data_IF_835947751400
#
_entry.id   IF_835947751400
#
_cell.length_a   1.000
_cell.length_b   1.000
_cell.length_c   1.000
_cell.angle_alpha   90.00
_cell.angle_beta   90.00
_cell.angle_gamma   90.00
#
_symmetry.space_group_name_H-M   'P 1'
#
loop_
_entity.id
_entity.type
_entity.pdbx_description
1 polymer ?
#
# COMPACT_ATOMS: atom_id res chain seq x y z
N UNK A 1 4.37 -20.02 27.57
CA UNK A 1 4.74 -18.69 28.01
C UNK A 1 4.21 -18.40 29.49
N UNK A 2 5.30 -17.42 30.37
CA UNK A 2 4.74 -17.20 31.70
C UNK A 2 4.01 -15.98 31.63
N UNK A 3 2.79 -16.24 33.09
CA UNK A 3 2.06 -14.87 32.92
C UNK A 3 2.63 -13.29 32.75
N UNK A 4 4.08 -13.51 32.93
CA UNK A 4 4.93 -12.25 33.22
C UNK A 4 4.63 -12.12 31.63
N UNK A 5 5.13 -13.09 30.89
CA UNK A 5 5.62 -12.58 29.81
C UNK A 5 4.62 -12.41 28.77
N UNK A 6 3.48 -12.76 29.35
CA UNK A 6 2.36 -12.59 28.44
C UNK A 6 1.88 -11.03 28.82
N UNK A 7 1.81 -10.59 30.30
CA UNK A 7 1.19 -9.36 30.35
C UNK A 7 2.32 -8.29 29.80
N UNK A 8 3.36 -8.75 29.66
CA UNK A 8 4.40 -7.88 28.81
C UNK A 8 4.20 -7.70 27.04
N UNK A 9 3.53 -8.62 26.69
CA UNK A 9 3.31 -8.59 25.36
C UNK A 9 2.03 -7.52 25.49
N UNK A 10 0.79 -8.14 25.93
CA UNK A 10 -0.24 -7.54 26.32
C UNK A 10 -0.40 -6.04 26.11
N UNK A 11 0.79 -5.67 26.83
CA UNK A 11 0.93 -3.95 27.57
C UNK A 11 1.68 -3.57 26.29
N UNK A 12 3.01 -3.86 25.57
CA UNK A 12 3.85 -3.57 24.75
C UNK A 12 2.75 -3.79 23.20
N UNK A 13 1.81 -4.71 23.17
CA UNK A 13 0.92 -4.68 21.80
C UNK A 13 -0.17 -3.33 21.47
N UNK A 14 -0.83 -2.92 23.06
CA UNK A 14 -1.53 -2.08 23.23
C UNK A 14 -0.88 -0.98 22.94
N UNK A 15 0.22 -0.75 23.53
CA UNK A 15 1.16 0.77 23.05
C UNK A 15 1.73 1.07 21.82
N UNK A 16 2.48 -0.04 21.17
CA UNK A 16 2.58 0.16 19.81
C UNK A 16 1.78 0.07 18.77
N UNK A 17 0.43 -0.54 19.51
CA UNK A 17 -0.92 -0.11 18.39
C UNK A 17 -1.07 1.41 18.72
N UNK A 18 -1.09 1.94 19.93
CA UNK A 18 -1.48 3.30 19.96
C UNK A 18 -0.36 4.08 19.09
N UNK A 19 1.17 4.20 19.65
CA UNK A 19 2.18 4.91 19.40
C UNK A 19 2.07 5.42 18.03
N UNK A 20 1.74 3.99 17.21
CA UNK A 20 1.64 4.14 15.62
C UNK A 20 0.94 4.81 14.88
N UNK A 21 -0.59 4.33 15.48
CA UNK A 21 -1.92 4.60 14.93
C UNK A 21 -2.41 5.99 15.44
N UNK A 22 -2.70 6.44 16.73
CA UNK A 22 -3.19 7.35 17.28
C UNK A 22 -2.30 8.65 16.52
N UNK A 23 -3.20 9.43 16.30
CA UNK A 23 -2.70 10.98 16.53
C UNK A 23 -1.71 11.25 15.09
N UNK A 24 -2.08 9.91 13.82
CA UNK A 24 -0.96 10.57 13.07
C UNK A 24 -1.56 11.63 11.82
N UNK A 25 -3.01 11.89 11.33
CA UNK A 25 -3.62 11.88 10.66
C UNK A 25 -4.94 12.77 11.34
N UNK A 26 -5.33 14.04 10.99
CA UNK A 26 -6.24 15.03 11.63
C UNK A 26 -7.63 14.37 10.49
N UNK A 27 -8.37 14.29 11.16
CA UNK A 27 -10.45 14.25 10.41
C UNK A 27 -10.95 15.62 10.49
N UNK A 28 -11.45 16.48 9.29
CA UNK A 28 -11.60 17.83 9.33
C UNK A 28 -12.65 17.59 8.29
N UNK A 29 -13.64 18.23 8.73
CA UNK A 29 -14.99 18.42 7.81
C UNK A 29 -15.06 20.12 7.50
N UNK A 30 -15.02 20.41 5.66
CA UNK A 30 -14.80 21.42 5.41
C UNK A 30 -16.42 21.91 5.00
N UNK A 31 -16.88 21.56 5.62
CA UNK A 31 -18.76 22.37 5.50
C UNK A 31 -18.74 23.54 5.88
N UNK A 32 -19.54 24.45 5.83
CA UNK A 32 -19.56 25.21 6.18
C UNK A 32 -20.83 25.38 7.40
N UNK A 33 -20.51 26.16 8.91
CA UNK A 33 -20.90 25.62 9.73
C UNK A 33 -20.49 24.32 10.94
N UNK A 34 -19.52 23.27 9.94
CA UNK A 34 -19.37 22.34 10.08
C UNK A 34 -17.45 22.51 10.18
N UNK A 35 -16.95 23.58 9.98
CA UNK A 35 -15.43 23.97 10.09
C UNK A 35 -14.72 23.41 11.23
N UNK A 36 -15.20 23.86 12.70
CA UNK A 36 -14.90 23.51 13.78
C UNK A 36 -14.62 22.33 14.11
N UNK A 37 -15.45 21.43 13.35
CA UNK A 37 -14.94 20.10 13.88
C UNK A 37 -13.97 18.87 13.21
N UNK A 38 -12.80 19.07 14.06
CA UNK A 38 -11.65 18.14 13.81
C UNK A 38 -11.68 16.79 14.86
N UNK A 39 -11.14 15.89 14.40
CA UNK A 39 -11.23 15.04 15.52
C UNK A 39 -9.55 14.37 15.07
N UNK A 40 -9.14 14.01 16.44
CA UNK A 40 -7.82 13.17 16.10
C UNK A 40 -8.44 11.75 16.32
N UNK A 41 -7.95 10.82 15.55
CA UNK A 41 -7.98 9.17 15.57
C UNK A 41 -7.03 8.90 16.91
N UNK A 42 -7.70 8.58 17.91
CA UNK A 42 -6.99 8.01 18.99
C UNK A 42 -7.58 6.37 19.06
N UNK A 43 -6.55 5.54 18.70
CA UNK A 43 -6.81 4.13 18.55
C UNK A 43 -6.03 3.44 19.90
N UNK A 44 -7.45 2.63 21.11
CA UNK A 44 -6.70 2.17 21.54
C UNK A 44 -7.43 0.55 21.64
N UNK A 45 -5.98 -0.26 22.06
CA UNK A 45 -7.16 -1.87 21.79
C UNK A 45 -7.47 -2.26 23.56
N UNK A 46 -8.13 -2.99 23.41
CA UNK A 46 -8.59 -3.76 24.85
C UNK A 46 -8.10 -5.31 24.97
N UNK A 47 -7.67 -5.43 25.64
CA UNK A 47 -7.07 -7.17 26.38
C UNK A 47 -8.74 -7.47 26.69
N UNK A 48 -9.27 -8.69 26.35
CA UNK A 48 -10.37 -9.25 26.65
C UNK A 48 -10.11 -10.81 27.71
N UNK A 49 -10.24 -10.75 28.55
CA UNK A 49 -10.35 -11.95 29.25
C UNK A 49 -10.68 -13.29 28.53
N UNK A 50 -11.97 -12.99 27.79
CA UNK A 50 -12.62 -14.09 27.49
C UNK A 50 -12.24 -13.99 25.68
N UNK A 51 -12.16 -15.16 24.99
CA UNK A 51 -11.59 -14.93 23.42
C UNK A 51 -13.05 -14.52 22.76
N UNK A 52 -13.81 -15.20 23.22
CA UNK A 52 -15.40 -14.83 22.22
C UNK A 52 -15.65 -13.16 22.42
N UNK A 53 -15.43 -12.55 23.42
CA UNK A 53 -15.90 -11.10 23.42
C UNK A 53 -15.17 -10.05 22.59
N UNK A 54 -13.46 -10.98 22.18
CA UNK A 54 -12.51 -10.16 21.55
C UNK A 54 -12.84 -9.85 19.90
N UNK A 55 -12.81 -8.68 19.26
CA UNK A 55 -12.77 -8.58 18.07
C UNK A 55 -11.52 -9.38 16.82
N UNK A 56 -10.44 -9.58 17.78
CA UNK A 56 -9.35 -10.16 17.01
C UNK A 56 -8.79 -11.21 18.20
N UNK A 57 -8.57 -12.53 18.03
CA UNK A 57 -7.90 -13.26 18.82
C UNK A 57 -6.45 -13.67 18.46
N UNK A 58 -5.31 -13.44 19.23
CA UNK A 58 -3.82 -13.46 18.94
C UNK A 58 -3.34 -14.55 19.71
N UNK A 59 -2.50 -15.20 18.60
CA UNK A 59 -2.11 -16.87 18.93
C UNK A 59 -0.61 -16.36 19.13
N UNK A 60 0.16 -15.90 20.31
CA UNK A 60 1.18 -15.88 20.22
C UNK A 60 2.84 -16.59 20.69
N UNK A 61 3.48 -16.89 19.55
CA UNK A 61 4.52 -18.16 19.53
C UNK A 61 5.31 -17.14 20.11
N UNK A 62 6.57 -17.98 21.21
CA UNK A 62 7.76 -17.96 21.42
C UNK A 62 8.78 -18.64 20.91
N UNK A 63 9.45 -18.04 19.54
CA UNK A 63 10.34 -19.31 19.18
C UNK A 63 11.39 -19.59 19.54
N UNK A 64 12.20 -20.63 19.24
CA UNK A 64 13.12 -21.59 19.61
C UNK A 64 14.42 -20.69 19.11
N UNK A 65 15.62 -19.67 19.88
CA UNK A 65 16.34 -19.72 18.59
C UNK A 65 16.13 -18.18 17.76
N UNK A 66 16.98 -17.37 17.24
CA UNK A 66 16.77 -16.03 16.71
C UNK A 66 15.84 -16.15 15.67
N UNK A 67 15.52 -17.05 14.84
CA UNK A 67 14.85 -17.05 13.73
C UNK A 67 13.43 -16.89 14.34
N UNK A 68 13.11 -15.77 13.56
CA UNK A 68 11.23 -14.98 13.77
C UNK A 68 10.28 -15.68 13.37
N UNK A 69 9.20 -16.08 13.88
CA UNK A 69 7.72 -16.38 13.21
C UNK A 69 7.57 -14.85 12.25
N UNK A 70 6.89 -15.42 11.08
CA UNK A 70 6.39 -14.57 10.09
C UNK A 70 5.33 -14.11 10.47
N UNK A 71 4.95 -13.22 11.02
CA UNK A 71 3.28 -12.60 11.40
C UNK A 71 2.19 -12.77 10.53
N UNK A 72 0.98 -12.82 11.11
CA UNK A 72 -0.22 -12.67 9.91
C UNK A 72 -1.62 -12.63 10.66
N UNK A 73 -2.42 -12.04 10.40
CA UNK A 73 -3.90 -11.82 10.30
C UNK A 73 -4.64 -12.46 9.66
N UNK A 74 -5.15 -13.36 9.62
CA UNK A 74 -6.14 -14.61 8.92
C UNK A 74 -7.68 -14.24 9.05
N UNK A 75 -8.40 -14.17 8.14
CA UNK A 75 -9.59 -13.86 8.21
C UNK A 75 -10.65 -15.11 8.54
N UNK A 76 -12.09 -13.65 9.25
CA UNK A 76 -13.31 -14.67 9.41
C UNK A 76 -13.32 -16.10 9.80
N UNK A 77 -13.08 -16.11 11.38
CA UNK A 77 -13.27 -17.40 12.16
C UNK A 77 -14.01 -17.02 13.11
N UNK A 78 -15.38 -16.00 12.31
CA UNK A 78 -16.93 -15.70 13.34
C UNK A 78 -17.50 -17.22 13.45
N UNK A 79 -17.08 -17.20 14.45
CA UNK A 79 -17.94 -18.22 15.39
C UNK A 79 -19.47 -17.78 15.37
N UNK A 80 -20.18 -18.90 15.49
CA UNK A 80 -21.83 -18.51 15.98
C UNK A 80 -21.44 -18.00 17.85
N UNK A 81 -22.20 -16.85 17.68
CA UNK A 81 -22.48 -15.91 18.76
C UNK A 81 -20.67 -15.60 19.54
N UNK A 82 -19.91 -15.33 18.83
CA UNK A 82 -18.86 -14.70 18.74
C UNK A 82 -18.35 -13.54 18.27
N UNK A 83 -17.79 -12.52 19.03
CA UNK A 83 -17.06 -10.90 18.08
C UNK A 83 -16.40 -11.42 17.62
N UNK A 84 -15.34 -12.15 17.04
CA UNK A 84 -14.42 -12.49 16.96
C UNK A 84 -14.77 -12.64 15.59
N UNK A 85 -13.86 -11.75 14.48
CA UNK A 85 -13.54 -11.57 13.14
C UNK A 85 -12.28 -11.58 12.78
N UNK A 86 -11.84 -12.02 13.48
CA UNK A 86 -10.18 -12.24 13.08
C UNK A 86 -8.89 -13.32 13.93
N UNK A 87 -8.19 -13.96 13.53
CA UNK A 87 -7.16 -14.53 13.98
C UNK A 87 -6.15 -14.20 13.98
N UNK A 88 -5.34 -13.83 14.60
CA UNK A 88 -3.66 -13.32 14.31
C UNK A 88 -2.73 -14.63 14.77
N UNK A 89 -1.46 -14.32 14.65
CA UNK A 89 -0.67 -15.65 15.30
C UNK A 89 1.11 -14.40 14.82
N UNK A 90 1.46 -14.15 16.31
CA UNK A 90 2.31 -13.02 16.46
C UNK A 90 3.46 -13.73 16.81
N UNK A 91 5.13 -13.18 17.02
CA UNK A 91 6.35 -13.65 17.60
C UNK A 91 5.62 -12.44 18.72
N UNK A 92 6.30 -13.10 19.94
CA UNK A 92 6.40 -12.67 21.07
C UNK A 92 7.01 -11.29 21.47
N UNK A 93 7.99 -11.02 20.59
CA UNK A 93 8.80 -9.76 20.13
C UNK A 93 8.33 -8.43 18.85
N UNK A 94 7.21 -8.98 18.29
CA UNK A 94 7.18 -8.33 17.06
C UNK A 94 6.20 -6.88 18.12
N UNK A 95 5.38 -7.13 19.15
CA UNK A 95 5.71 -5.30 19.61
C UNK A 95 6.56 -4.05 19.93
N UNK A 96 7.97 -4.90 20.32
CA UNK A 96 8.82 -4.21 21.10
C UNK A 96 10.43 -3.99 20.17
N UNK A 97 10.51 -5.08 19.12
CA UNK A 97 11.69 -5.76 18.07
C UNK A 97 11.01 -4.96 16.77
N UNK A 98 11.66 -3.91 16.43
CA UNK A 98 11.17 -3.50 15.00
C UNK A 98 12.00 -4.06 14.06
N UNK A 99 11.84 -4.43 12.88
CA UNK A 99 12.26 -5.51 11.91
C UNK A 99 12.87 -3.98 10.59
N UNK A 100 14.32 -4.47 10.95
CA UNK A 100 15.04 -3.28 9.61
C UNK A 100 14.70 -4.11 8.59
N UNK A 101 13.83 -3.27 7.24
CA UNK A 101 14.05 -3.36 5.62
C UNK A 101 14.90 -2.22 5.03
N UNK A 102 15.33 -2.98 3.77
CA UNK A 102 15.87 -1.99 3.00
C UNK A 102 14.66 -1.22 1.73
N UNK A 103 14.52 -0.47 2.06
CA UNK A 103 13.33 0.18 0.71
C UNK A 103 14.33 1.12 -0.23
N UNK A 104 13.36 0.89 -1.24
CA UNK A 104 13.95 1.53 -3.09
C UNK A 104 12.67 2.39 -3.29
N UNK A 105 12.26 2.77 -2.77
CA UNK A 105 10.75 3.57 -2.87
C UNK A 105 10.82 5.09 -4.26
N UNK A 106 10.03 4.97 -5.45
CA UNK A 106 10.47 5.37 -6.43
C UNK A 106 9.49 6.93 -6.00
N UNK A 107 9.55 8.15 -6.30
CA UNK A 107 8.95 9.06 -6.36
C UNK A 107 7.72 9.54 -6.62
N UNK A 108 7.50 8.50 -7.62
CA UNK A 108 6.60 8.40 -8.44
C UNK A 108 6.18 6.70 -8.65
N UNK A 109 5.28 6.10 -8.52
CA UNK A 109 4.78 5.06 -9.26
C UNK A 109 3.50 5.13 -10.43
N UNK A 110 3.35 4.94 -11.73
CA UNK A 110 2.17 4.71 -12.44
C UNK A 110 2.90 3.41 -13.49
N UNK A 111 1.44 3.14 -13.59
CA UNK A 111 1.40 1.83 -14.69
C UNK A 111 0.87 2.79 -15.74
N UNK A 112 1.41 2.33 -16.82
CA UNK A 112 1.28 2.31 -18.02
C UNK A 112 0.54 1.48 -19.35
N UNK A 113 -0.79 1.50 -18.94
CA UNK A 113 -1.66 0.41 -19.15
C UNK A 113 -2.77 0.46 -20.44
N UNK A 114 -3.44 -0.85 -20.12
CA UNK A 114 -4.36 -1.18 -21.43
C UNK A 114 -3.82 -1.22 -22.54
N UNK A 115 -2.61 -1.68 -22.87
CA UNK A 115 -1.98 -2.46 -24.12
C UNK A 115 -3.04 -3.23 -24.64
N UNK A 116 -3.34 -2.97 -26.20
CA UNK A 116 -3.94 -3.90 -27.20
C UNK A 116 -3.91 -5.54 -26.64
N UNK A 117 -4.54 -6.60 -27.02
CA UNK A 117 -3.65 -7.67 -26.91
C UNK A 117 -3.07 -8.14 -27.73
N UNK A 118 -2.03 -8.73 -27.75
CA UNK A 118 -0.31 -9.21 -28.71
C UNK A 118 -0.04 -7.73 -29.08
N UNK A 119 -0.36 -6.66 -28.57
CA UNK A 119 0.34 -5.77 -28.79
C UNK A 119 1.24 -4.92 -28.04
N UNK A 120 2.49 -4.31 -28.87
CA UNK A 120 2.89 -3.04 -27.91
C UNK A 120 2.95 -2.12 -28.54
N UNK A 121 2.25 -1.28 -29.10
CA UNK A 121 1.72 0.13 -29.69
C UNK A 121 1.15 0.89 -28.84
N UNK A 122 1.69 1.85 -28.56
CA UNK A 122 1.64 3.11 -27.83
C UNK A 122 0.21 3.21 -27.94
N UNK A 123 -1.35 3.21 -27.78
CA UNK A 123 -2.63 3.00 -27.22
C UNK A 123 -2.87 4.52 -26.51
N UNK A 124 -4.15 5.01 -27.03
CA UNK A 124 -4.53 6.69 -26.21
C UNK A 124 -4.51 6.42 -25.02
N UNK A 125 -4.41 5.36 -24.02
CA UNK A 125 -4.50 5.07 -23.05
C UNK A 125 -3.31 4.90 -22.52
N UNK A 126 -2.38 4.39 -23.18
CA UNK A 126 -0.95 4.35 -22.92
C UNK A 126 -0.02 5.56 -22.82
N UNK A 127 -0.70 6.18 -23.86
CA UNK A 127 0.09 7.86 -23.78
C UNK A 127 -0.14 8.65 -23.26
N UNK A 128 -1.44 8.65 -22.58
CA UNK A 128 -1.98 9.24 -21.33
C UNK A 128 -1.52 9.19 -20.15
N UNK A 129 -1.23 8.19 -19.93
CA UNK A 129 -0.22 7.76 -18.80
C UNK A 129 1.15 7.93 -19.07
N UNK A 130 1.66 8.15 -19.96
CA UNK A 130 2.89 8.45 -20.56
C UNK A 130 3.34 10.05 -20.14
N UNK A 131 1.97 10.44 -20.67
CA UNK A 131 2.22 11.90 -20.90
C UNK A 131 1.59 12.98 -19.37
N UNK A 132 1.13 11.74 -18.39
CA UNK A 132 0.97 12.61 -16.65
C UNK A 132 2.71 12.30 -15.96
N UNK A 133 3.29 10.94 -16.40
CA UNK A 133 4.49 10.41 -15.96
C UNK A 133 5.75 11.65 -16.48
N UNK A 134 5.74 11.88 -17.81
CA UNK A 134 6.48 13.09 -18.35
C UNK A 134 5.69 14.38 -18.05
N UNK A 135 4.97 14.26 -17.30
CA UNK A 135 4.60 16.38 -16.37
C UNK A 135 4.85 15.65 -14.98
N UNK A 136 4.93 14.87 -14.67
CA UNK A 136 5.20 14.83 -13.25
C UNK A 136 6.94 15.33 -13.26
N UNK A 137 7.56 14.41 -14.07
CA UNK A 137 8.91 14.26 -14.17
C UNK A 137 9.33 16.16 -14.69
N UNK A 138 8.72 16.24 -15.61
CA UNK A 138 8.89 18.15 -15.90
C UNK A 138 8.56 18.80 -14.48
N UNK A 139 7.70 18.90 -13.37
CA UNK A 139 7.62 19.33 -12.51
C UNK A 139 8.22 19.51 -11.65
N UNK A 140 9.21 18.35 -11.24
CA UNK A 140 9.40 17.84 -9.84
C UNK A 140 11.07 17.61 -10.38
N UNK A 141 11.44 17.33 -11.55
CA UNK A 141 12.88 17.24 -11.71
C UNK A 141 12.90 18.46 -13.25
N UNK A 142 13.44 19.51 -13.27
CA UNK A 142 13.44 20.42 -14.03
C UNK A 142 15.07 20.12 -14.86
N UNK A 143 15.36 19.79 -15.90
CA UNK A 143 16.53 19.73 -16.01
C UNK A 143 17.24 21.19 -16.72
N UNK A 144 18.15 21.48 -15.83
CA UNK A 144 18.87 23.03 -15.55
C UNK A 144 20.26 23.21 -16.28
N UNK A 145 20.92 21.86 -16.17
CA UNK A 145 22.14 21.72 -16.73
C UNK A 145 22.31 20.31 -17.41
N UNK A 146 22.02 20.46 -18.87
CA UNK A 146 22.53 19.47 -19.65
C UNK A 146 23.19 18.21 -19.18
N UNK A 147 24.46 18.59 -18.17
CA UNK A 147 25.65 17.64 -17.93
C UNK A 147 25.05 17.18 -16.66
N UNK A 148 23.87 17.60 -15.94
CA UNK A 148 23.33 16.73 -14.52
C UNK A 148 22.10 16.20 -15.20
N UNK A 149 22.73 14.66 -14.79
CA UNK A 149 21.20 13.98 -14.77
C UNK A 149 20.09 14.03 -14.01
N UNK A 150 18.73 14.27 -13.49
CA UNK A 150 18.13 14.43 -12.56
C UNK A 150 16.90 13.56 -12.19
N UNK A 151 16.58 12.35 -13.33
CA UNK A 151 15.69 11.13 -12.79
C UNK A 151 16.41 10.20 -13.69
N UNK A 152 15.81 8.95 -12.92
CA UNK A 152 16.29 7.91 -13.45
C UNK A 152 14.78 6.91 -13.43
N UNK A 153 14.89 6.24 -14.78
CA UNK A 153 13.39 5.54 -14.59
C UNK A 153 13.51 3.75 -14.36
N UNK A 154 12.77 3.15 -13.47
CA UNK A 154 12.42 1.46 -13.53
C UNK A 154 11.37 1.17 -14.37
N UNK A 155 11.30 0.03 -14.97
CA UNK A 155 10.19 0.01 -15.89
C UNK A 155 9.96 -2.02 -15.41
N UNK A 156 8.88 -2.05 -14.86
CA UNK A 156 8.21 -3.57 -14.79
C UNK A 156 6.98 -3.77 -16.20
N UNK A 157 7.65 -4.53 -16.90
CA UNK A 157 6.62 -5.12 -18.17
C UNK A 157 6.32 -6.70 -17.54
N UNK A 158 4.98 -6.17 -18.07
CA UNK A 158 4.09 -7.15 -17.52
C UNK A 158 3.14 -8.03 -19.45
N UNK A 159 2.91 -9.12 -19.36
CA UNK A 159 1.58 -9.49 -20.47
C UNK A 159 0.30 -10.73 -19.47
N UNK A 160 -0.55 -10.66 -20.25
CA UNK A 160 -1.61 -11.74 -19.42
C UNK A 160 -0.46 -13.09 -19.84
N UNK A 161 -1.68 -13.89 -19.38
CA UNK A 161 -1.55 -15.93 -19.55
C UNK A 161 -1.42 -16.25 -20.44
N UNK A 162 -2.33 -15.33 -21.36
CA UNK A 162 -2.62 -15.65 -22.60
C UNK A 162 -1.40 -15.77 -23.74
N UNK A 163 -0.92 -17.21 -24.03
CA UNK A 163 0.17 -17.77 -25.20
C UNK A 163 1.30 -18.52 -24.52
N UNK A 164 2.35 -18.39 -24.85
CA UNK A 164 3.50 -18.92 -24.40
C UNK A 164 4.32 -18.28 -23.66
N UNK A 165 4.97 -18.47 -22.21
CA UNK A 165 5.92 -17.60 -21.79
C UNK A 165 6.77 -16.83 -22.01
N UNK A 166 7.73 -17.86 -23.29
CA UNK A 166 8.55 -17.43 -23.55
C UNK A 166 8.25 -16.17 -24.57
N UNK A 167 6.81 -16.22 -25.12
CA UNK A 167 6.24 -15.12 -26.52
C UNK A 167 5.65 -13.72 -25.02
N UNK A 168 5.08 -14.39 -24.34
CA UNK A 168 4.82 -12.97 -23.02
C UNK A 168 6.13 -12.41 -22.44
N UNK A 169 7.09 -12.57 -21.86
CA UNK A 169 8.47 -12.16 -21.39
C UNK A 169 8.71 -11.25 -22.91
N UNK A 170 9.08 -11.68 -24.08
CA UNK A 170 9.48 -11.52 -25.16
C UNK A 170 8.01 -9.58 -25.40
N UNK A 171 7.24 -9.99 -25.43
CA UNK A 171 5.98 -9.15 -25.50
C UNK A 171 6.32 -8.07 -24.43
N UNK A 172 6.53 -8.36 -23.38
CA UNK A 172 6.79 -7.23 -21.98
C UNK A 172 7.81 -6.56 -22.66
N UNK A 173 8.80 -7.10 -22.65
CA UNK A 173 10.07 -6.62 -23.21
C UNK A 173 10.19 -5.42 -24.40
N UNK A 174 8.99 -6.01 -25.20
CA UNK A 174 8.60 -4.57 -26.57
C UNK A 174 7.82 -3.34 -25.64
N UNK A 175 6.98 -3.68 -24.94
CA UNK A 175 6.67 -2.85 -24.41
C UNK A 175 7.47 -1.95 -23.38
N UNK A 176 7.77 -2.62 -22.82
CA UNK A 176 9.23 -1.70 -21.94
C UNK A 176 9.59 -0.94 -23.13
N UNK A 177 10.19 -1.23 -23.81
CA UNK A 177 11.25 -0.29 -24.74
C UNK A 177 10.26 0.46 -25.85
N UNK A 178 8.81 -0.14 -25.86
CA UNK A 178 7.95 1.17 -26.40
C UNK A 178 7.67 2.93 -25.73
N UNK A 179 7.76 2.07 -24.13
CA UNK A 179 7.42 3.37 -23.24
C UNK A 179 8.48 4.01 -22.88
N UNK A 180 9.35 3.09 -22.93
CA UNK A 180 11.19 3.88 -22.79
C UNK A 180 12.11 4.90 -24.06
N UNK A 181 11.05 4.34 -25.00
CA UNK A 181 11.77 5.21 -26.09
C UNK A 181 11.21 6.89 -25.94
N UNK A 182 9.96 7.28 -25.42
CA UNK A 182 9.48 8.08 -25.17
C UNK A 182 9.68 8.71 -24.16
N UNK A 183 9.93 8.12 -22.50
CA UNK A 183 10.60 8.83 -21.43
C UNK A 183 11.94 8.76 -21.38
N UNK A 184 12.57 7.53 -22.22
CA UNK A 184 14.24 8.13 -21.05
C UNK A 184 14.87 9.19 -22.85
N UNK A 185 14.07 9.79 -23.74
CA UNK A 185 14.18 10.67 -24.43
C UNK A 185 13.66 12.44 -23.90
N UNK A 186 13.27 11.95 -22.63
CA UNK A 186 13.16 13.32 -22.06
C UNK A 186 14.66 14.08 -21.14
N UNK A 187 14.46 15.69 -21.36
CA UNK A 187 15.76 15.94 -20.84
C UNK A 187 16.23 15.51 -19.31
N UNK A 188 17.47 15.45 -19.09
CA UNK A 188 17.51 15.08 -17.50
C UNK A 188 17.37 13.42 -17.42
N UNK A 189 17.35 12.46 -18.47
CA UNK A 189 17.34 11.32 -18.10
C UNK A 189 18.92 10.57 -17.41
N UNK A 190 18.74 9.74 -16.72
CA UNK A 190 20.35 9.32 -16.21
C UNK A 190 19.90 7.88 -17.14
N UNK A 191 19.57 6.85 -16.49
CA UNK A 191 19.61 5.43 -17.02
C UNK A 191 18.20 4.91 -16.65
N UNK A 192 18.29 3.50 -17.25
CA UNK A 192 16.99 3.06 -16.94
C UNK A 192 17.22 1.53 -16.51
N UNK A 193 16.03 0.93 -16.03
CA UNK A 193 16.14 -0.74 -14.74
C UNK A 193 15.28 -1.27 -15.59
N UNK A 194 15.31 -2.47 -15.86
CA UNK A 194 14.28 -3.49 -16.72
C UNK A 194 14.28 -4.35 -16.21
N UNK A 195 12.57 -4.85 -15.65
CA UNK A 195 12.55 -6.02 -15.48
C UNK A 195 11.27 -6.81 -16.35
N UNK A 196 11.53 -7.68 -17.14
CA UNK A 196 10.52 -8.37 -17.93
C UNK A 196 9.95 -9.53 -17.61
N UNK A 197 8.64 -9.29 -16.95
CA UNK A 197 8.10 -10.23 -15.83
C UNK A 197 7.59 -11.50 -16.68
N UNK A 198 7.28 -10.52 -18.08
CA UNK A 198 5.80 -11.26 -18.43
C UNK A 198 4.87 -11.87 -17.94
N UNK A 199 4.52 -13.20 -18.25
CA UNK A 199 3.00 -13.66 -17.98
C UNK A 199 3.41 -14.25 -16.61
N UNK A 200 4.34 -13.84 -15.44
CA UNK A 200 4.48 -14.36 -14.14
C UNK A 200 3.38 -13.73 -13.20
N UNK A 201 2.94 -14.86 -12.75
CA UNK A 201 1.34 -15.12 -11.71
C UNK A 201 0.06 -14.19 -12.69
N UNK A 202 0.22 -14.23 -13.65
CA UNK A 202 -0.62 -13.37 -14.40
C UNK A 202 -1.82 -14.41 -14.91
N UNK A 203 -3.04 -13.28 -14.89
CA UNK A 203 -4.32 -14.03 -15.52
C UNK A 203 -4.25 -13.76 -16.51
N UNK A 204 -5.75 -13.82 -17.22
CA UNK A 204 -6.02 -13.79 -18.75
C UNK A 204 -6.31 -12.24 -18.60
N UNK A 205 -6.34 -11.14 -17.46
CA UNK A 205 -6.74 -9.82 -17.48
C UNK A 205 -6.22 -8.70 -18.15
N UNK A 206 -7.11 -7.82 -18.25
CA UNK A 206 -6.40 -6.49 -19.16
C UNK A 206 -5.20 -5.83 -18.39
N UNK A 207 -5.04 -5.84 -17.19
CA UNK A 207 -4.45 -5.48 -16.06
C UNK A 207 -3.27 -5.83 -16.20
N UNK A 208 -3.00 -7.07 -16.70
CA UNK A 208 -1.96 -7.42 -16.71
C UNK A 208 -1.00 -7.17 -18.09
N UNK A 209 -1.53 -6.47 -18.95
CA UNK A 209 -0.84 -6.11 -20.25
C UNK A 209 -0.34 -4.17 -19.98
N UNK A 210 0.32 -4.04 -19.08
CA UNK A 210 1.18 -3.04 -18.92
C UNK A 210 2.41 -3.38 -18.74
N UNK A 211 3.15 -1.70 -18.51
CA UNK A 211 4.66 -1.11 -17.27
C UNK A 211 3.69 -0.85 -16.82
N UNK A 212 4.53 -0.98 -15.46
CA UNK A 212 4.58 -0.15 -14.31
C UNK A 212 6.23 0.15 -14.13
N UNK A 213 5.88 1.98 -14.13
CA UNK A 213 6.94 2.95 -14.50
C UNK A 213 7.12 2.90 -12.95
N UNK A 214 8.27 3.39 -12.45
CA UNK A 214 9.00 4.07 -11.09
C UNK A 214 9.99 4.95 -11.56
N UNK A 215 9.48 5.98 -10.71
CA UNK A 215 10.44 7.36 -11.45
C UNK A 215 10.70 7.48 -10.07
N UNK A 216 12.60 7.73 -10.21
CA UNK A 216 13.39 8.20 -9.15
C UNK A 216 14.24 9.74 -9.65
N UNK A 217 13.88 10.73 -8.64
CA UNK A 217 14.46 12.08 -8.87
C UNK A 217 16.01 11.78 -8.14
N UNK A 218 17.05 12.43 -8.22
CA UNK A 218 17.93 13.02 -7.89
C UNK A 218 19.05 11.51 -8.16
N UNK A 219 18.39 10.55 -8.75
CA UNK A 219 19.07 9.27 -8.65
C UNK A 219 19.15 8.77 -7.08
N UNK A 220 17.56 8.60 -6.69
CA UNK A 220 16.95 8.28 -5.17
C UNK A 220 17.11 6.81 -5.36
N UNK A 221 17.19 6.07 -6.44
CA UNK A 221 17.07 4.75 -6.57
C UNK A 221 18.34 3.74 -5.37
N UNK A 222 18.95 4.68 -4.09
CA UNK A 222 19.81 4.08 -3.26
C UNK A 222 18.96 3.44 -1.90
N UNK A 223 19.13 2.02 -1.82
CA UNK A 223 18.29 1.59 -0.93
C UNK A 223 18.43 2.42 0.26
N UNK A 224 17.06 2.77 0.86
CA UNK A 224 17.13 3.44 2.58
C UNK A 224 17.01 2.41 3.40
N UNK A 225 17.58 2.59 4.48
CA UNK A 225 17.10 1.43 5.70
C UNK A 225 15.80 2.05 6.25
N UNK A 226 14.81 1.30 7.04
CA UNK A 226 13.93 1.77 7.61
C UNK A 226 13.70 0.74 8.60
N UNK A 227 12.76 0.70 8.99
CA UNK A 227 12.21 -0.13 10.31
C UNK A 227 10.87 0.01 10.58
N UNK A 228 10.25 -1.58 10.70
CA UNK A 228 8.92 -1.91 10.40
C UNK A 228 8.25 -2.21 12.17
N UNK A 229 7.48 -1.99 13.01
CA UNK A 229 7.13 -2.63 14.05
C UNK A 229 5.97 -3.59 13.31
N UNK A 230 6.06 -5.03 13.69
CA UNK A 230 5.25 -5.90 13.00
C UNK A 230 3.76 -6.04 13.75
N UNK A 231 4.03 -5.72 15.26
CA UNK A 231 2.13 -5.52 15.61
C UNK A 231 1.39 -4.24 15.29
N UNK A 232 1.82 -3.36 14.65
CA UNK A 232 1.60 -2.55 14.02
C UNK A 232 1.04 -2.61 12.77
N UNK A 233 2.09 -3.54 12.16
CA UNK A 233 1.48 -3.64 10.70
C UNK A 233 0.59 -4.20 10.52
N UNK A 234 0.37 -5.64 11.49
CA UNK A 234 -0.98 -6.58 11.53
C UNK A 234 -2.17 -5.89 12.48
N UNK A 235 -1.51 -5.18 13.04
CA UNK A 235 -3.11 -4.42 13.25
C UNK A 235 -3.90 -3.53 12.39
N UNK A 236 -3.35 -2.67 11.33
CA UNK A 236 -3.59 -2.68 9.81
C UNK A 236 -4.18 -3.75 9.32
N UNK A 237 -3.65 -4.93 9.59
CA UNK A 237 -4.61 -6.31 8.83
C UNK A 237 -5.94 -6.10 9.91
N UNK A 238 -5.87 -6.33 10.77
CA UNK A 238 -7.04 -6.34 12.02
C UNK A 238 -8.32 -5.77 11.75
N UNK A 239 -7.93 -4.58 11.21
CA UNK A 239 -9.27 -3.44 10.92
C UNK A 239 -9.11 -3.43 9.12
N UNK A 240 -8.80 -4.05 8.31
CA UNK A 240 -9.06 -4.75 7.00
C UNK A 240 -8.69 -4.39 5.75
N UNK A 241 -6.83 -3.31 6.13
CA UNK A 241 -5.84 -2.33 5.68
C UNK A 241 -5.46 -3.99 4.87
N UNK A 242 -5.23 -4.16 3.66
CA UNK A 242 -4.33 -5.17 2.81
C UNK A 242 -2.59 -4.76 2.90
N UNK A 243 -1.88 -5.63 2.77
CA UNK A 243 -0.72 -5.51 2.03
C UNK A 243 -0.03 -4.16 0.98
N UNK A 244 1.21 -3.70 1.18
CA UNK A 244 1.00 -2.62 0.29
C UNK A 244 3.01 -3.36 -0.18
N UNK A 245 3.40 -4.37 -0.18
CA UNK A 245 4.45 -4.48 -0.65
C UNK A 245 4.24 -5.62 -1.69
N UNK A 246 5.32 -5.80 -2.84
CA UNK A 246 5.90 -6.81 -3.67
C UNK A 246 5.76 -7.92 -2.92
N UNK A 247 4.83 -8.98 -3.41
CA UNK A 247 4.89 -10.57 -3.27
C UNK A 247 4.31 -11.36 -4.71
N UNK A 248 5.14 -11.32 -5.58
CA UNK A 248 4.77 -12.34 -6.87
C UNK A 248 4.88 -13.48 -6.90
N UNK A 249 5.62 -14.26 -5.44
CA UNK A 249 4.98 -15.74 -5.24
C UNK A 249 4.70 -15.96 -3.73
N UNK A 250 3.09 -15.68 -3.48
CA UNK A 250 3.10 -15.96 -2.27
C UNK A 250 3.60 -17.33 -2.06
N UNK A 251 3.69 -17.14 -0.57
CA UNK A 251 4.57 -18.48 0.04
C UNK A 251 3.31 -19.47 0.81
N UNK A 252 2.08 -18.48 0.88
CA UNK A 252 1.03 -18.85 1.80
C UNK A 252 -0.06 -19.70 0.64
N UNK A 253 -0.69 -20.49 1.06
CA UNK A 253 -2.00 -20.84 0.17
C UNK A 253 -2.90 -19.84 0.16
N UNK A 254 -3.54 -19.60 -0.87
CA UNK A 254 -4.71 -18.93 -0.91
C UNK A 254 -4.69 -17.69 -1.01
N UNK A 255 -3.59 -17.03 -0.86
CA UNK A 255 -3.19 -15.49 -1.13
C UNK A 255 -2.82 -15.43 -2.49
N UNK A 256 -2.94 -13.99 -3.24
CA UNK A 256 -2.94 -13.72 -4.51
C UNK A 256 -1.55 -12.72 -4.44
N UNK A 257 -0.56 -13.39 -5.51
CA UNK A 257 0.54 -12.48 -5.74
C UNK A 257 -0.07 -10.95 -6.06
N UNK A 258 1.37 -10.00 -5.91
CA UNK A 258 0.80 -8.49 -5.42
C UNK A 258 2.11 -8.19 -6.59
N UNK A 259 2.19 -7.19 -7.28
CA UNK A 259 3.03 -6.48 -8.24
C UNK A 259 2.97 -4.91 -8.45
N UNK A 260 4.01 -4.54 -8.36
CA UNK A 260 4.24 -3.89 -8.17
C UNK A 260 3.67 -2.82 -9.36
N UNK A 261 2.86 -1.55 -8.92
CA UNK A 261 2.29 -0.71 -9.56
C UNK A 261 0.59 -1.18 -9.12
N UNK A 262 0.44 -2.27 -8.43
CA UNK A 262 -0.83 -2.77 -8.00
C UNK A 262 -1.26 -1.78 -6.94
N UNK A 263 -2.79 -1.83 -6.96
CA UNK A 263 -3.82 -1.51 -6.05
C UNK A 263 -3.63 -2.36 -5.23
N UNK A 264 -3.52 -1.87 -3.95
CA UNK A 264 -3.97 -3.06 -2.46
C UNK A 264 -5.87 -3.23 -2.49
N UNK A 265 -6.13 -3.89 -2.02
CA UNK A 265 -7.53 -4.20 -2.01
C UNK A 265 -8.20 -3.13 -1.04
N UNK A 266 -7.53 -2.24 -0.45
CA UNK A 266 -8.23 -0.52 0.28
C UNK A 266 -8.50 0.21 -0.75
N UNK A 267 -7.72 0.44 -1.78
CA UNK A 267 -7.43 1.22 -2.61
C UNK A 267 -9.03 2.01 -3.47
N UNK A 268 -9.76 1.50 -3.35
CA UNK A 268 -11.45 1.84 -3.87
C UNK A 268 -11.87 2.73 -2.88
N UNK A 269 -11.70 1.81 -1.74
CA UNK A 269 -12.36 2.94 -0.72
C UNK A 269 -11.45 3.58 -0.09
N UNK A 270 -10.54 3.83 -0.47
CA UNK A 270 -9.43 5.21 0.20
C UNK A 270 -9.88 6.25 -0.95
N UNK A 271 -9.75 5.89 -2.54
CA UNK A 271 -10.21 7.00 -3.07
C UNK A 271 -11.00 7.38 -3.21
N UNK A 272 -12.67 6.78 -2.48
CA UNK A 272 -13.61 7.40 -2.92
C UNK A 272 -13.92 7.72 -1.71
N UNK A 273 -13.77 7.33 -0.46
CA UNK A 273 -13.98 8.27 1.07
C UNK A 273 -12.97 9.23 0.85
N UNK A 274 -11.60 9.46 0.78
CA UNK A 274 -10.73 10.25 1.28
C UNK A 274 -10.37 11.03 -0.18
N UNK A 275 -9.24 10.65 -1.16
CA UNK A 275 -9.20 11.28 -2.35
C UNK A 275 -8.18 10.42 -3.40
N UNK A 276 -8.28 10.35 -4.13
CA UNK A 276 -7.56 10.01 -5.61
C UNK A 276 -6.16 9.68 -4.65
N UNK A 277 -5.30 10.97 -4.50
CA UNK A 277 -4.19 11.42 -4.17
C UNK A 277 -3.71 10.35 -3.37
N UNK A 278 -4.01 9.99 -2.16
CA UNK A 278 -4.34 9.37 -0.97
C UNK A 278 -4.24 7.95 -1.21
N UNK A 279 -4.83 7.37 -2.40
CA UNK A 279 -4.88 5.93 -2.87
C UNK A 279 -3.95 5.85 -3.48
N UNK A 280 -2.96 6.80 -4.42
CA UNK A 280 -1.62 6.59 -5.29
C UNK A 280 -0.63 6.38 -4.09
N UNK A 281 -0.99 7.19 -3.24
CA UNK A 281 0.12 7.05 -1.91
C UNK A 281 0.69 5.29 -1.31
N UNK A 282 -0.75 4.73 -1.71
CA UNK A 282 -0.58 3.40 -1.49
C UNK A 282 -0.57 2.32 -2.29
N UNK A 283 -0.11 2.79 -3.52
CA UNK A 283 0.39 1.45 -4.56
C UNK A 283 1.17 0.60 -4.16
N UNK A 284 0.72 -1.02 -4.38
CA UNK A 284 1.97 -1.76 -4.20
C UNK A 284 3.39 -1.13 -4.53
N UNK A 285 4.35 -1.34 -3.43
CA UNK A 285 5.43 -1.23 -3.93
C UNK A 285 6.58 -0.88 -2.81
N UNK A 286 7.89 -0.85 -2.55
CA UNK A 286 8.61 -0.95 -1.55
C UNK A 286 8.79 0.54 -1.23
N UNK A 287 8.06 0.96 0.13
CA UNK A 287 8.00 2.08 0.72
C UNK A 287 7.88 2.11 1.98
N UNK A 288 8.38 3.05 2.47
CA UNK A 288 7.95 3.46 4.32
C UNK A 288 6.84 3.05 5.07
N UNK A 289 5.66 2.71 4.17
CA UNK A 289 4.18 2.56 4.55
C UNK A 289 4.38 1.46 5.57
N UNK A 290 3.28 1.78 6.85
CA UNK A 290 3.30 0.56 7.43
C UNK A 290 2.61 -0.61 7.34
N UNK A 291 1.99 -0.80 6.11
CA UNK A 291 1.13 -1.74 5.16
C UNK A 291 2.38 -2.52 4.11
N UNK A 292 3.67 -1.26 4.05
CA UNK A 292 4.32 -1.80 3.42
C UNK A 292 5.81 -2.73 3.94
N UNK A 293 7.22 -1.83 4.11
CA UNK A 293 7.93 -2.25 4.98
C UNK A 293 8.85 -1.63 5.63
N UNK A 294 7.78 -0.34 6.61
CA UNK A 294 7.98 0.84 6.85
C UNK A 294 7.22 0.46 8.30
N UNK A 295 7.12 2.12 8.96
CA UNK A 295 6.42 2.64 9.63
C UNK A 295 5.93 3.90 9.63
N UNK A 296 5.74 4.31 8.59
CA UNK A 296 5.23 5.49 8.32
C UNK A 296 3.48 5.01 8.31
N UNK A 297 2.24 6.07 8.56
CA UNK A 297 0.95 5.66 8.35
C UNK A 297 0.80 6.91 7.43
N UNK A 298 0.26 6.84 6.30
CA UNK A 298 -0.43 7.43 5.66
C UNK A 298 -1.85 7.65 5.77
N UNK A 299 -2.28 8.66 4.51
CA UNK A 299 -3.84 9.05 4.85
C UNK A 299 -4.64 8.35 4.49
N UNK A 300 -4.23 7.76 3.27
CA UNK A 300 -5.05 6.00 3.08
C UNK A 300 -5.18 5.40 3.94
N UNK A 301 -3.91 4.68 4.90
CA UNK A 301 -4.56 4.31 6.15
C UNK A 301 -5.66 4.30 7.09
N UNK A 302 -6.26 5.73 7.02
CA UNK A 302 -6.98 6.13 7.77
C UNK A 302 -8.20 5.78 7.10
N UNK A 303 -8.56 5.32 6.25
CA UNK A 303 -9.96 4.88 5.51
C UNK A 303 -11.09 4.55 6.50
N UNK A 304 -10.97 3.35 7.35
CA UNK A 304 -11.78 3.04 8.24
C UNK A 304 -12.41 3.83 8.88
N UNK A 305 -11.51 4.64 9.19
CA UNK A 305 -11.80 5.54 10.63
C UNK A 305 -12.46 6.75 10.00
N UNK A 306 -12.59 7.03 8.58
CA UNK A 306 -13.18 7.66 7.89
C UNK A 306 -14.20 7.32 7.56
N UNK A 307 -14.57 6.13 7.41
CA UNK A 307 -15.77 5.36 6.87
C UNK A 307 -16.91 5.46 7.97
N UNK A 308 -16.06 4.99 9.54
CA UNK A 308 -17.01 5.27 10.52
C UNK A 308 -17.55 6.24 11.08
N UNK A 309 -16.75 7.28 11.26
CA UNK A 309 -17.34 9.26 11.05
C UNK A 309 -18.21 9.44 10.44
N UNK A 310 -18.19 8.85 9.35
CA UNK A 310 -19.07 9.49 8.28
C UNK A 310 -20.34 8.85 8.42
N UNK A 311 -20.21 7.30 8.53
CA UNK A 311 -21.38 7.09 9.08
C UNK A 311 -22.55 7.52 9.96
N UNK A 312 -21.72 7.81 11.30
CA UNK A 312 -22.24 8.38 12.14
C UNK A 312 -22.40 9.84 11.93
N UNK A 313 -22.23 10.64 11.34
CA UNK A 313 -22.34 11.81 11.24
C UNK A 313 -23.11 12.25 9.84
N UNK A 314 -23.33 11.71 8.63
CA UNK A 314 -23.74 11.62 7.35
C UNK A 314 -25.25 12.50 7.84
N UNK A 315 -26.30 11.69 8.46
CA UNK A 315 -27.46 11.92 8.60
C UNK A 315 -27.76 13.88 8.75
N UNK A 316 -27.06 13.93 10.34
CA UNK A 316 -26.74 15.63 10.16
C UNK A 316 -25.92 16.68 9.05
N UNK A 317 -25.28 16.17 8.89
CA UNK A 317 -24.43 16.69 7.72
C UNK A 317 -25.11 17.19 6.66
N UNK A 318 -26.53 15.91 6.63
CA UNK A 318 -26.49 16.26 5.19
C UNK A 318 -28.09 16.99 5.59
N UNK A 319 -28.75 17.23 6.80
CA UNK A 319 -29.94 17.80 7.20
C UNK A 319 -29.44 19.24 7.71
N UNK A 320 -28.23 19.34 7.89
CA UNK A 320 -27.85 20.75 8.05
C UNK A 320 -26.93 21.93 6.75
N UNK A 321 -26.44 21.14 5.99
CA UNK A 321 -25.68 21.32 4.72
C UNK A 321 -26.49 21.25 3.11
N UNK A 322 -27.55 20.61 3.42
CA UNK A 322 -28.36 19.94 2.06
C UNK A 322 -27.48 18.92 1.00
N UNK A 323 -26.21 18.84 1.31
CA UNK A 323 -25.39 18.11 0.92
C UNK A 323 -25.06 16.68 0.81
N UNK A 324 -25.47 15.56 0.26
CA UNK A 324 -25.39 14.40 0.68
C UNK A 324 -23.78 14.40 0.17
N UNK A 325 -23.18 14.32 -1.00
CA UNK A 325 -21.87 14.41 -1.01
C UNK A 325 -20.37 15.06 0.00
N UNK A 326 -20.87 15.64 1.30
CA UNK A 326 -20.23 16.01 1.92
C UNK A 326 -19.55 14.34 2.85
N UNK A 327 -17.99 15.39 2.51
CA UNK A 327 -16.84 14.17 2.91
C UNK A 327 -16.14 14.76 4.43
N UNK A 328 -15.38 14.16 4.78
CA UNK A 328 -14.51 14.14 5.90
C UNK A 328 -12.99 14.06 4.96
N UNK A 329 -12.46 14.87 4.97
CA UNK A 329 -10.95 14.93 4.86
C UNK A 329 -9.87 14.31 5.87
N UNK A 330 -9.30 13.36 5.14
CA UNK A 330 -7.56 13.42 6.21
C UNK A 330 -6.64 14.01 5.53
N UNK A 331 -6.34 14.74 6.41
CA UNK A 331 -5.05 15.91 6.56
C UNK A 331 -3.70 15.03 7.42
#
# INVERSE_FOLDING_TARGET
MTKSEQTTFETDFVKSVHDKWSNKHLLVLNEPGFSAYQCNVDVTSRIEKNPDDAHTVINVVKPKGEKRFRPRVSGIDRQKNSETTHTAKLDFRDPTIEQKNQINTPDLIKDVGNFDFDSDRINSDCQKDIDEIASFIKQNAPQRDPQICTFSLGYTGRASSQGSKAYNKKLSERRMMAVGKILDALPGFCLSFLVAAGEEEATEDAEFRRVSVGVFLENSRQPKETTQNLAAHEFGHMIGLGDEYVETAPKIPGSSARFLGDKPSHYDAVKSLIDQAAADELIVQSSANIMSLGNEVKRGHYVFFVAAIDVMTRPEIQQATGKPDAKWQVV
#
